data_IF_391720614376
#
_entry.id   IF_391720614376
#
_cell.length_a   1.000
_cell.length_b   1.000
_cell.length_c   1.000
_cell.angle_alpha   90.00
_cell.angle_beta   90.00
_cell.angle_gamma   90.00
#
_symmetry.space_group_name_H-M   'P 1'
#
loop_
_entity.id
_entity.type
_entity.pdbx_description
1 polymer ?
#
# COMPACT_ATOMS: atom_id res chain seq x y z
N UNK A 1 -4.42 -2.69 3.17
CA UNK A 1 -4.84 -3.99 3.98
C UNK A 1 -4.11 -4.78 3.19
N UNK A 2 -3.15 -5.52 4.03
CA UNK A 2 -2.22 -6.25 3.93
C UNK A 2 -2.90 -7.72 4.22
N UNK A 3 -2.16 -9.02 4.06
CA UNK A 3 -2.25 -10.59 4.06
C UNK A 3 -0.97 -10.87 4.90
N UNK A 4 -0.94 -11.25 5.83
CA UNK A 4 0.16 -11.76 6.96
C UNK A 4 -0.33 -13.30 7.09
N UNK A 5 0.61 -14.28 7.50
CA UNK A 5 0.33 -15.41 8.15
C UNK A 5 0.94 -15.85 9.11
N UNK A 6 0.84 -16.79 10.45
CA UNK A 6 1.22 -16.31 11.65
C UNK A 6 1.30 -18.08 11.66
N UNK A 7 2.23 -18.43 12.65
CA UNK A 7 2.06 -20.16 12.84
C UNK A 7 1.72 -19.90 14.19
N UNK A 8 1.34 -21.29 15.22
CA UNK A 8 0.40 -21.65 16.22
C UNK A 8 0.81 -23.02 16.09
N UNK A 9 0.90 -23.43 17.60
CA UNK A 9 0.67 -24.97 18.04
C UNK A 9 2.17 -25.33 17.97
N UNK A 10 3.64 -24.93 18.10
CA UNK A 10 4.63 -24.74 18.77
C UNK A 10 4.92 -25.70 19.79
N UNK A 11 5.39 -27.11 20.23
CA UNK A 11 6.03 -28.24 20.94
C UNK A 11 4.02 -28.35 21.61
N UNK A 12 3.28 -28.40 21.09
CA UNK A 12 2.06 -28.88 21.74
C UNK A 12 1.55 -28.40 23.04
N UNK A 13 1.72 -26.28 22.95
CA UNK A 13 1.81 -25.13 24.02
C UNK A 13 0.28 -25.10 23.88
N UNK A 14 -0.84 -25.76 23.94
CA UNK A 14 -2.32 -25.76 23.92
C UNK A 14 -2.76 -24.63 22.66
N UNK A 15 -1.72 -23.94 21.75
CA UNK A 15 -2.48 -23.05 21.08
C UNK A 15 -3.51 -23.67 19.78
N UNK A 16 -3.19 -25.06 19.77
CA UNK A 16 -4.28 -25.78 18.62
C UNK A 16 -5.89 -25.98 19.78
N UNK A 17 -5.85 -26.42 20.88
CA UNK A 17 -6.98 -26.42 21.49
C UNK A 17 -7.40 -24.85 21.76
N UNK A 18 -6.70 -23.90 22.13
CA UNK A 18 -7.06 -22.55 22.28
C UNK A 18 -7.54 -22.30 20.26
N UNK A 19 -7.37 -22.19 19.67
CA UNK A 19 -7.92 -21.98 18.47
C UNK A 19 -8.76 -22.81 17.77
N UNK A 20 -8.98 -24.51 18.03
CA UNK A 20 -10.18 -25.36 18.02
C UNK A 20 -11.36 -24.35 18.74
N UNK A 21 -11.35 -24.01 20.05
CA UNK A 21 -12.64 -23.35 21.29
C UNK A 21 -12.28 -21.67 21.11
N UNK A 22 -11.93 -20.88 19.57
CA UNK A 22 -11.92 -20.08 19.42
C UNK A 22 -13.17 -19.35 18.98
N UNK A 23 -13.98 -18.23 20.04
CA UNK A 23 -15.17 -18.00 19.12
C UNK A 23 -15.09 -16.71 18.18
N UNK A 24 -16.54 -15.88 18.00
CA UNK A 24 -16.48 -14.45 17.16
C UNK A 24 -15.92 -13.74 17.62
N UNK A 25 -16.08 -13.48 19.33
CA UNK A 25 -15.33 -12.83 20.02
C UNK A 25 -13.79 -12.69 20.40
N UNK A 26 -13.11 -14.09 20.08
CA UNK A 26 -12.17 -14.59 21.06
C UNK A 26 -10.92 -13.26 19.88
N UNK A 27 -10.04 -12.81 21.13
CA UNK A 27 -8.89 -11.90 20.87
C UNK A 27 -7.65 -12.16 21.63
N UNK A 28 -6.27 -12.55 21.02
CA UNK A 28 -5.07 -13.30 21.27
C UNK A 28 -4.24 -12.54 20.41
N UNK A 29 -2.98 -12.70 21.65
CA UNK A 29 -1.68 -12.35 21.15
C UNK A 29 -0.49 -13.25 20.54
N UNK A 30 -0.26 -12.67 18.95
CA UNK A 30 0.57 -13.85 18.47
C UNK A 30 2.26 -13.47 17.93
N UNK A 31 2.97 -14.15 17.71
CA UNK A 31 4.19 -13.48 17.35
C UNK A 31 3.36 -12.71 15.71
N UNK A 32 4.23 -11.42 15.52
CA UNK A 32 3.98 -11.40 14.01
C UNK A 32 4.63 -10.15 13.65
N UNK A 33 4.00 -9.34 12.40
CA UNK A 33 4.87 -8.24 12.03
C UNK A 33 4.68 -6.89 12.51
N UNK A 34 6.33 -6.01 13.13
CA UNK A 34 5.68 -4.71 13.42
C UNK A 34 5.02 -3.94 11.93
N UNK A 35 4.79 -4.51 10.86
CA UNK A 35 4.38 -3.71 9.76
C UNK A 35 2.81 -3.61 9.69
N UNK A 36 2.33 -4.81 10.48
CA UNK A 36 0.77 -4.82 10.56
C UNK A 36 0.22 -4.02 10.88
N UNK A 37 -0.80 -3.64 10.24
CA UNK A 37 -1.96 -2.69 10.74
C UNK A 37 -3.16 -2.79 11.16
N UNK A 38 -4.15 -2.23 12.10
CA UNK A 38 -4.97 -2.72 12.28
C UNK A 38 -6.15 -3.11 11.12
N UNK A 39 -6.71 -4.28 11.29
CA UNK A 39 -7.43 -4.68 10.14
C UNK A 39 -6.86 -5.00 9.01
N UNK A 40 -5.80 -5.43 9.02
CA UNK A 40 -5.36 -6.51 8.16
C UNK A 40 -5.76 -7.89 8.41
N UNK A 41 -5.26 -8.75 7.19
CA UNK A 41 -6.16 -10.02 7.25
C UNK A 41 -4.73 -10.91 7.74
N UNK A 42 -5.19 -11.64 8.81
CA UNK A 42 -4.34 -12.75 9.33
C UNK A 42 -4.42 -13.75 8.98
N UNK A 43 -3.85 -15.14 8.43
CA UNK A 43 -3.83 -16.14 8.07
C UNK A 43 -3.12 -16.74 9.15
N UNK A 44 -4.08 -17.75 10.07
CA UNK A 44 -3.37 -18.59 11.51
C UNK A 44 -2.84 -20.25 10.37
N UNK A 45 -1.94 -21.09 10.81
CA UNK A 45 -1.11 -21.90 10.33
C UNK A 45 -1.26 -22.72 11.63
N UNK A 46 -1.44 -23.70 11.32
CA UNK A 46 -1.02 -24.60 12.52
C UNK A 46 0.00 -25.73 12.19
N UNK A 47 0.68 -25.52 12.97
CA UNK A 47 2.58 -26.14 12.44
C UNK A 47 1.80 -27.86 13.25
N UNK A 48 2.96 -28.75 12.55
CA UNK A 48 3.68 -30.02 12.55
C UNK A 48 2.46 -30.39 14.76
N UNK A 49 1.92 -31.21 14.44
CA UNK A 49 1.08 -32.61 13.59
C UNK A 49 0.14 -31.86 12.18
N UNK A 50 -0.28 -31.01 12.33
CA UNK A 50 -1.69 -30.58 11.81
C UNK A 50 -1.17 -29.97 10.29
N UNK A 51 -0.45 -29.36 10.63
CA UNK A 51 0.19 -28.26 8.80
C UNK A 51 -0.43 -28.53 8.07
N UNK A 52 -1.61 -27.49 8.59
CA UNK A 52 -3.00 -26.72 7.73
C UNK A 52 -2.86 -25.23 8.19
N UNK A 53 -3.35 -24.67 7.17
CA UNK A 53 -3.91 -23.06 7.32
C UNK A 53 -5.48 -23.45 8.13
N UNK A 54 -5.57 -22.93 9.21
CA UNK A 54 -6.98 -23.11 10.19
C UNK A 54 -7.64 -22.50 10.38
N UNK A 55 -7.53 -21.13 10.44
CA UNK A 55 -8.55 -20.09 10.28
C UNK A 55 -8.15 -18.52 9.61
N UNK A 56 -9.08 -17.58 9.05
CA UNK A 56 -8.60 -16.40 8.70
C UNK A 56 -9.00 -15.29 9.97
N UNK A 57 -8.34 -14.38 10.16
CA UNK A 57 -8.51 -13.29 11.48
C UNK A 57 -7.84 -12.07 11.05
N UNK A 58 -8.38 -10.99 11.52
CA UNK A 58 -8.23 -10.12 11.65
C UNK A 58 -7.55 -9.26 12.40
N UNK A 59 -6.04 -8.12 12.34
CA UNK A 59 -5.34 -7.78 13.19
C UNK A 59 -6.39 -6.33 13.80
N UNK A 60 -6.33 -6.48 15.12
CA UNK A 60 -6.98 -5.81 16.22
C UNK A 60 -6.48 -4.36 16.34
N UNK A 61 -4.82 -4.51 16.34
CA UNK A 61 -4.05 -3.87 16.59
C UNK A 61 -2.64 -3.24 15.51
N UNK A 62 -2.17 -2.24 15.12
CA UNK A 62 -0.98 -2.40 14.50
C UNK A 62 -0.24 -3.33 15.47
N UNK A 63 0.96 -3.57 14.86
CA UNK A 63 2.25 -4.55 15.20
C UNK A 63 3.24 -3.29 16.12
N UNK A 64 3.54 -3.88 16.81
CA UNK A 64 4.42 -3.28 17.86
C UNK A 64 5.98 -4.23 18.54
N UNK A 65 6.78 -3.84 18.77
CA UNK A 65 7.91 -4.21 19.25
C UNK A 65 7.77 -3.78 21.06
N UNK A 66 7.38 -5.57 22.07
CA UNK A 66 7.30 -5.37 23.16
C UNK A 66 8.68 -6.21 23.85
N UNK A 67 9.68 -5.22 24.07
CA UNK A 67 10.84 -5.77 24.84
C UNK A 67 10.89 -6.78 26.04
N UNK A 68 10.51 -6.75 26.47
CA UNK A 68 9.94 -7.56 27.69
C UNK A 68 8.57 -8.53 27.37
N UNK A 69 8.25 -9.08 26.34
CA UNK A 69 7.46 -10.19 26.17
C UNK A 69 8.11 -11.23 25.63
N UNK A 70 7.25 -11.91 25.75
CA UNK A 70 7.34 -13.71 25.18
C UNK A 70 8.11 -13.47 23.84
N UNK A 71 7.36 -12.76 22.78
CA UNK A 71 7.59 -12.41 21.32
C UNK A 71 8.16 -11.03 21.49
N UNK A 72 9.54 -10.66 20.35
CA UNK A 72 9.70 -9.16 20.43
C UNK A 72 8.82 -8.67 19.37
N UNK A 73 8.60 -9.23 18.61
CA UNK A 73 7.64 -8.29 17.29
C UNK A 73 6.50 -8.79 17.69
N UNK A 74 5.28 -8.56 17.73
CA UNK A 74 3.81 -8.96 17.95
C UNK A 74 2.62 -8.37 17.48
N UNK A 75 1.44 -8.86 17.70
CA UNK A 75 0.21 -8.35 17.22
C UNK A 75 -0.82 -8.92 17.87
N UNK A 76 -1.60 -7.95 18.34
CA UNK A 76 -3.34 -8.57 18.59
C UNK A 76 -3.96 -9.12 17.49
N UNK A 77 -4.83 -10.33 17.72
CA UNK A 77 -5.75 -10.68 16.23
C UNK A 77 -6.94 -11.09 17.12
N UNK A 78 -8.31 -10.38 16.54
CA UNK A 78 -9.48 -11.02 16.36
C UNK A 78 -10.47 -11.48 15.22
N UNK A 79 -11.58 -11.39 15.73
CA UNK A 79 -12.71 -11.69 14.42
C UNK A 79 -12.31 -13.26 13.83
N UNK A 80 -12.00 -14.17 14.67
CA UNK A 80 -11.68 -15.70 13.79
C UNK A 80 -13.12 -15.71 12.79
N UNK A 81 -12.40 -16.82 11.67
CA UNK A 81 -13.49 -17.03 10.38
C UNK A 81 -13.08 -18.78 10.33
N UNK A 82 -13.39 -20.04 11.20
CA UNK A 82 -12.31 -21.14 10.68
C UNK A 82 -13.13 -21.05 9.19
N UNK A 83 -11.79 -21.86 8.14
CA UNK A 83 -12.17 -22.54 7.33
C UNK A 83 -11.85 -23.72 7.06
N UNK A 84 -12.45 -24.48 6.04
CA UNK A 84 -11.86 -26.03 5.62
C UNK A 84 -10.19 -25.79 5.49
N UNK A 85 -9.86 -26.75 6.03
CA UNK A 85 -8.22 -26.47 6.09
C UNK A 85 -7.69 -27.01 4.99
N UNK A 86 -6.22 -25.77 4.95
CA UNK A 86 -5.40 -26.12 3.72
C UNK A 86 -4.22 -26.55 4.27
N UNK A 87 -4.42 -27.96 3.63
CA UNK A 87 -3.07 -28.42 4.10
C UNK A 87 -1.40 -28.16 3.77
N UNK A 88 -0.46 -28.18 4.12
CA UNK A 88 1.13 -28.17 3.36
C UNK A 88 1.07 -28.80 1.85
N UNK A 89 0.75 -29.66 1.93
CA UNK A 89 0.68 -29.94 0.38
C UNK A 89 -0.49 -29.51 -0.20
N UNK A 90 -1.47 -29.08 0.07
CA UNK A 90 -2.50 -28.46 -1.12
C UNK A 90 -1.54 -27.12 -1.44
N UNK A 91 -0.58 -26.65 -0.20
CA UNK A 91 -0.14 -25.36 -0.22
C UNK A 91 0.85 -25.56 -1.38
N UNK A 92 1.99 -26.47 -1.58
CA UNK A 92 3.02 -27.14 -2.08
C UNK A 92 2.64 -27.54 -3.67
N UNK A 93 1.68 -27.98 -4.28
CA UNK A 93 1.01 -28.21 -4.89
C UNK A 93 0.15 -27.28 -5.77
N UNK A 94 -0.05 -26.57 -5.44
CA UNK A 94 -0.54 -25.01 -5.88
C UNK A 94 0.27 -24.37 -6.87
N UNK A 95 0.04 -23.86 -8.10
CA UNK A 95 0.82 -22.95 -8.87
C UNK A 95 1.51 -21.95 -8.53
N UNK A 96 1.04 -21.21 -8.15
CA UNK A 96 1.19 -19.80 -7.34
C UNK A 96 1.87 -20.04 -5.89
N UNK A 97 1.04 -20.76 -4.83
CA UNK A 97 1.57 -20.42 -3.76
C UNK A 97 2.61 -21.69 -3.36
N UNK A 98 3.16 -22.23 -4.27
CA UNK A 98 4.00 -23.27 -4.18
C UNK A 98 5.41 -22.46 -4.51
N UNK A 99 5.24 -21.16 -5.49
CA UNK A 99 6.54 -20.35 -5.42
C UNK A 99 6.85 -19.42 -4.36
N UNK A 100 6.27 -19.45 -3.31
CA UNK A 100 5.74 -18.55 -2.15
C UNK A 100 7.48 -19.11 -1.51
N UNK A 101 7.95 -18.41 -0.83
CA UNK A 101 9.66 -18.73 -0.39
C UNK A 101 9.42 -19.52 1.06
N UNK A 102 8.43 -18.75 2.21
CA UNK A 102 7.99 -19.13 3.04
C UNK A 102 7.51 -21.06 2.70
N UNK A 103 6.94 -21.17 2.18
CA UNK A 103 5.88 -23.03 1.46
C UNK A 103 7.58 -23.34 1.17
N UNK A 104 8.35 -23.05 -0.18
CA UNK A 104 9.53 -23.90 -0.52
C UNK A 104 10.21 -23.97 0.74
N UNK A 105 10.12 -23.14 1.98
CA UNK A 105 10.95 -23.20 2.84
C UNK A 105 10.07 -24.43 3.80
N UNK A 106 9.01 -24.95 3.94
CA UNK A 106 8.31 -25.76 4.59
C UNK A 106 8.13 -25.22 5.38
N UNK A 107 7.32 -23.69 5.78
CA UNK A 107 7.08 -22.66 6.72
C UNK A 107 8.06 -22.46 7.50
N UNK A 108 9.52 -22.47 7.50
CA UNK A 108 10.08 -22.45 8.35
C UNK A 108 10.43 -20.63 8.69
N UNK A 109 10.10 -20.55 9.77
CA UNK A 109 10.30 -18.97 10.29
C UNK A 109 8.43 -18.36 9.67
N UNK A 110 7.49 -19.06 9.69
CA UNK A 110 6.61 -18.54 9.23
C UNK A 110 5.83 -16.92 10.02
N UNK A 111 5.77 -16.59 11.34
CA UNK A 111 5.66 -15.60 12.26
C UNK A 111 6.04 -14.41 11.52
N UNK A 112 4.79 -13.55 10.91
CA UNK A 112 4.40 -12.31 10.17
C UNK A 112 5.36 -12.13 8.96
N UNK A 113 4.89 -13.48 8.02
CA UNK A 113 5.52 -13.24 6.55
C UNK A 113 4.39 -12.81 5.61
N UNK A 114 4.81 -11.89 4.73
CA UNK A 114 3.35 -11.30 4.11
C UNK A 114 3.38 -12.18 2.54
N UNK A 115 1.78 -12.41 2.82
CA UNK A 115 1.04 -13.14 1.33
C UNK A 115 0.80 -11.38 0.42
N UNK A 116 0.65 -11.95 -0.64
CA UNK A 116 0.40 -10.85 -1.67
C UNK A 116 -0.92 -11.54 -2.10
N UNK A 117 -1.76 -10.07 -2.90
CA UNK A 117 -3.01 -10.43 -3.47
C UNK A 117 -3.30 -11.75 -4.05
N UNK A 118 -2.63 -12.03 -5.10
CA UNK A 118 -2.54 -12.78 -5.71
C UNK A 118 -2.32 -14.39 -5.01
N UNK A 119 -1.14 -14.59 -4.00
CA UNK A 119 -1.40 -15.75 -3.27
C UNK A 119 -2.34 -15.69 -2.26
N UNK A 120 -3.10 -14.52 -1.88
CA UNK A 120 -4.36 -14.64 -0.81
C UNK A 120 -5.74 -14.78 -1.90
N UNK A 121 -5.67 -14.47 -2.98
CA UNK A 121 -6.75 -14.80 -4.22
C UNK A 121 -6.44 -16.59 -4.72
N UNK A 122 -5.05 -17.02 -4.58
CA UNK A 122 -5.11 -18.49 -4.64
C UNK A 122 -5.63 -19.22 -3.26
N UNK A 123 -5.62 -19.11 -2.13
CA UNK A 123 -6.00 -19.34 -1.10
C UNK A 123 -7.61 -19.35 -0.91
N UNK A 124 -8.23 -18.22 -1.62
CA UNK A 124 -9.43 -18.19 -1.87
C UNK A 124 -10.33 -19.05 -2.85
N UNK A 125 -9.19 -19.29 -3.78
CA UNK A 125 -9.63 -20.47 -4.90
C UNK A 125 -9.74 -21.53 -4.20
N UNK A 126 -8.61 -22.19 -3.63
CA UNK A 126 -8.66 -23.59 -2.74
C UNK A 126 -9.77 -23.75 -2.02
N UNK A 127 -10.03 -22.49 -1.28
CA UNK A 127 -11.21 -22.67 0.13
C UNK A 127 -12.59 -22.97 -1.01
N UNK A 128 -12.84 -22.04 -2.37
CA UNK A 128 -13.91 -22.13 -2.83
C UNK A 128 -13.80 -23.69 -3.23
N UNK A 129 -12.76 -24.31 -4.20
CA UNK A 129 -13.09 -25.74 -4.69
C UNK A 129 -13.01 -26.90 -3.79
N UNK A 130 -13.00 -26.87 -2.03
CA UNK A 130 -13.15 -27.36 -1.31
C UNK A 130 -14.68 -26.99 -0.76
N UNK A 131 -15.54 -26.14 -1.22
CA UNK A 131 -17.02 -26.02 -0.89
C UNK A 131 -17.12 -25.02 0.25
N UNK A 132 -15.87 -24.23 0.61
CA UNK A 132 -16.51 -23.21 1.52
C UNK A 132 -17.00 -22.31 1.00
N UNK A 133 -17.76 -21.56 2.10
CA UNK A 133 -18.68 -20.18 1.36
C UNK A 133 -17.15 -19.35 1.70
N UNK A 134 -17.12 -18.54 0.45
CA UNK A 134 -15.69 -17.54 0.36
C UNK A 134 -16.05 -15.96 0.60
N UNK A 135 -18.04 -16.02 0.55
CA UNK A 135 -18.25 -14.39 0.31
C UNK A 135 -18.13 -13.53 2.19
N UNK A 136 -17.93 -14.87 3.18
CA UNK A 136 -17.59 -14.35 4.36
C UNK A 136 -16.43 -13.94 4.57
N UNK A 137 -15.43 -14.24 3.99
CA UNK A 137 -14.02 -14.20 3.97
C UNK A 137 -13.65 -12.70 4.09
N UNK A 138 -13.01 -12.24 4.72
CA UNK A 138 -12.52 -10.76 3.72
C UNK A 138 -11.32 -10.51 2.73
N UNK A 139 -12.33 -9.90 2.02
CA UNK A 139 -11.65 -9.78 0.35
C UNK A 139 -10.93 -8.39 0.65
N UNK A 140 -9.44 -8.33 -0.36
CA UNK A 140 -8.47 -7.76 -0.56
C UNK A 140 -9.49 -7.02 -2.28
N UNK A 141 -9.82 -5.76 -2.07
CA UNK A 141 -10.47 -5.31 -2.69
C UNK A 141 -9.10 -5.15 -3.91
N UNK A 142 -9.53 -5.55 -5.44
CA UNK A 142 -8.99 -5.01 -6.82
C UNK A 142 -9.45 -3.48 -7.12
N UNK A 143 -8.97 -2.79 -6.26
CA UNK A 143 -8.79 -0.95 -6.45
C UNK A 143 -9.25 -0.80 -8.07
N UNK A 144 -10.34 -0.49 -8.47
CA UNK A 144 -10.80 -0.43 -9.79
C UNK A 144 -9.76 -0.81 -11.05
N UNK A 145 -10.06 -1.57 -11.64
CA UNK A 145 -9.43 -1.43 -13.11
C UNK A 145 -10.25 -0.44 -13.89
N UNK A 146 -8.80 0.38 -13.73
CA UNK A 146 -8.78 1.74 -15.25
C UNK A 146 -9.16 0.69 -16.61
N UNK A 147 -10.34 0.67 -16.74
CA UNK A 147 -10.78 0.14 -17.45
C UNK A 147 -9.65 0.35 -19.14
N UNK A 148 -9.53 -0.58 -19.44
CA UNK A 148 -8.54 -0.67 -20.94
C UNK A 148 -8.70 0.28 -21.89
N UNK A 149 -10.04 0.86 -21.87
CA UNK A 149 -10.77 1.82 -23.11
C UNK A 149 -10.52 3.10 -22.46
N UNK A 150 -9.81 3.62 -21.91
CA UNK A 150 -9.53 5.10 -21.86
C UNK A 150 -9.23 5.94 -22.77
N UNK A 151 -9.63 6.64 -23.63
CA UNK A 151 -9.60 7.50 -24.77
C UNK A 151 -8.60 8.90 -24.28
N UNK A 152 -7.55 8.66 -23.81
CA UNK A 152 -6.17 10.01 -23.90
C UNK A 152 -6.11 10.38 -24.76
N UNK A 153 -6.48 11.74 -25.15
CA UNK A 153 -5.90 12.38 -26.12
C UNK A 153 -4.76 13.66 -26.55
N UNK A 154 -5.12 14.12 -24.96
CA UNK A 154 -4.57 15.46 -24.70
C UNK A 154 -3.99 15.42 -23.15
N UNK A 155 -3.61 16.09 -22.66
CA UNK A 155 -2.86 16.31 -21.02
C UNK A 155 -4.07 16.47 -19.81
N UNK A 156 -4.79 17.27 -20.84
CA UNK A 156 -6.52 17.23 -19.89
C UNK A 156 -7.14 16.12 -19.85
N UNK A 157 -7.02 15.05 -20.42
CA UNK A 157 -7.74 13.69 -20.42
C UNK A 157 -7.08 12.69 -19.34
N UNK A 158 -5.39 12.91 -19.16
CA UNK A 158 -4.65 12.65 -18.08
C UNK A 158 -4.81 12.92 -16.80
N UNK A 159 -5.43 13.84 -16.44
CA UNK A 159 -5.53 15.03 -15.13
C UNK A 159 -6.59 14.68 -14.64
N UNK A 160 -7.99 14.40 -15.99
CA UNK A 160 -9.67 13.94 -15.43
C UNK A 160 -9.84 12.42 -15.87
N UNK A 161 -9.12 11.73 -16.27
CA UNK A 161 -9.27 10.04 -16.32
C UNK A 161 -8.16 9.37 -15.66
N UNK A 162 -7.00 10.08 -14.86
CA UNK A 162 -6.49 9.23 -14.67
C UNK A 162 -5.49 9.77 -13.12
N UNK A 163 -5.60 11.08 -12.99
CA UNK A 163 -5.03 12.27 -12.01
C UNK A 163 -6.05 11.71 -11.00
N UNK A 164 -7.15 12.72 -11.70
CA UNK A 164 -7.94 12.79 -10.55
C UNK A 164 -9.00 11.30 -9.76
N UNK A 165 -9.44 10.51 -10.38
CA UNK A 165 -9.77 9.45 -9.95
C UNK A 165 -8.62 8.57 -9.02
N UNK A 166 -7.17 9.11 -9.03
CA UNK A 166 -6.30 8.11 -8.54
C UNK A 166 -6.35 9.15 -7.18
N UNK A 167 -6.21 10.41 -6.79
CA UNK A 167 -6.73 11.68 -6.07
C UNK A 167 -7.70 10.92 -5.08
N UNK A 168 -9.07 10.66 -5.78
CA UNK A 168 -9.89 10.40 -4.93
C UNK A 168 -9.69 9.09 -3.74
N UNK A 169 -9.31 7.84 -4.67
CA UNK A 169 -8.42 7.20 -3.79
C UNK A 169 -7.74 7.15 -2.58
N UNK A 170 -6.57 8.07 -2.86
CA UNK A 170 -5.97 8.83 -2.37
C UNK A 170 -6.69 8.97 -1.38
N UNK A 171 -7.66 9.67 -0.96
CA UNK A 171 -8.68 10.35 -0.09
C UNK A 171 -8.77 11.70 -0.37
N UNK A 172 -8.51 12.39 -1.43
CA UNK A 172 -8.30 13.53 -1.52
C UNK A 172 -9.58 14.09 -1.88
N UNK A 173 -10.18 15.53 -1.98
CA UNK A 173 -11.62 16.08 -2.38
C UNK A 173 -10.82 17.34 -3.33
N UNK A 174 -11.62 18.04 -3.85
CA UNK A 174 -11.46 19.23 -4.71
C UNK A 174 -10.89 20.22 -4.07
N UNK A 175 -11.09 20.31 -2.88
CA UNK A 175 -10.34 21.27 -1.81
C UNK A 175 -9.09 20.99 -1.61
N UNK A 176 -8.53 20.05 -1.59
CA UNK A 176 -7.71 19.83 -0.74
C UNK A 176 -6.22 20.29 -2.09
N UNK A 177 -6.45 21.10 -3.17
CA UNK A 177 -5.47 21.32 -4.20
C UNK A 177 -6.25 22.53 -4.43
N UNK A 178 -5.45 23.02 -5.05
CA UNK A 178 -5.27 24.42 -6.08
C UNK A 178 -4.58 23.90 -7.42
N UNK A 179 -5.47 24.22 -8.65
CA UNK A 179 -5.17 24.25 -9.91
C UNK A 179 -4.10 25.33 -10.54
N UNK A 180 -3.26 25.50 -11.08
CA UNK A 180 -2.65 26.12 -11.62
C UNK A 180 -2.34 27.65 -10.40
N UNK A 181 -1.39 27.22 -9.54
CA UNK A 181 -1.30 28.55 -8.55
C UNK A 181 -0.57 29.36 -9.16
N UNK A 182 -0.37 30.38 -9.29
CA UNK A 182 0.02 31.41 -9.46
C UNK A 182 1.51 31.29 -8.58
N UNK A 183 2.59 31.10 -8.71
CA UNK A 183 3.82 30.68 -7.86
C UNK A 183 4.87 32.13 -8.44
N UNK A 184 4.91 33.17 -7.68
CA UNK A 184 6.16 34.02 -7.90
C UNK A 184 7.28 33.81 -8.43
N UNK A 185 8.06 33.76 -9.21
CA UNK A 185 9.42 33.56 -9.66
C UNK A 185 10.35 35.04 -9.53
N UNK A 186 10.89 35.57 -8.61
CA UNK A 186 12.17 36.30 -8.70
C UNK A 186 11.51 38.05 -9.02
N UNK A 187 12.03 38.10 -10.59
CA UNK A 187 11.64 39.08 -11.52
C UNK A 187 10.15 38.94 -12.30
N UNK A 188 9.25 38.51 -11.34
CA UNK A 188 7.91 39.04 -12.13
C UNK A 188 6.98 37.68 -12.85
N UNK A 189 7.81 36.94 -12.92
CA UNK A 189 7.58 35.61 -13.49
C UNK A 189 6.77 35.07 -13.28
N UNK A 190 5.10 34.02 -13.20
CA UNK A 190 4.76 33.22 -13.16
C UNK A 190 4.80 31.94 -12.95
N UNK A 191 4.51 31.25 -12.51
CA UNK A 191 4.54 29.94 -12.99
C UNK A 191 3.31 28.99 -12.17
N UNK A 192 2.85 28.12 -13.18
CA UNK A 192 1.53 27.45 -12.15
C UNK A 192 2.06 26.05 -12.46
N UNK A 193 2.45 25.39 -11.17
CA UNK A 193 2.01 23.83 -11.06
C UNK A 193 0.48 23.42 -11.30
N UNK A 194 0.53 22.15 -12.37
CA UNK A 194 -1.09 22.11 -12.46
C UNK A 194 -1.93 21.15 -11.45
N UNK A 195 -1.02 20.65 -10.30
CA UNK A 195 -2.13 20.39 -8.65
C UNK A 195 -0.83 20.94 -8.18
N UNK A 196 -1.48 21.84 -7.04
CA UNK A 196 -0.55 22.28 -5.82
C UNK A 196 -2.01 21.59 -4.13
N UNK A 197 -0.86 21.08 -3.63
CA UNK A 197 -1.74 20.20 -2.81
C UNK A 197 -1.24 21.16 -0.99
N UNK A 198 -3.24 21.21 -0.64
CA UNK A 198 -2.74 21.71 1.08
C UNK A 198 -1.88 23.64 1.08
N UNK A 199 -2.75 23.78 0.74
CA UNK A 199 -1.32 26.03 0.09
C UNK A 199 -1.51 26.43 1.43
N UNK A 200 -0.55 26.81 1.56
CA UNK A 200 -0.49 27.65 3.32
C UNK A 200 -0.04 29.02 2.25
N UNK A 201 -0.85 30.19 2.28
CA UNK A 201 -0.87 31.54 1.53
C UNK A 201 0.07 31.96 2.59
N UNK A 202 1.11 33.11 2.61
CA UNK A 202 1.71 33.67 2.46
C UNK A 202 2.30 34.55 1.54
N UNK A 203 2.55 35.68 1.70
CA UNK A 203 3.10 36.89 0.21
C UNK A 203 4.57 36.80 -0.12
N UNK A 204 5.08 35.73 -1.23
CA UNK A 204 6.10 35.46 -1.41
C UNK A 204 6.57 34.15 -0.41
N UNK A 205 5.78 33.81 0.41
CA UNK A 205 6.33 32.43 1.48
C UNK A 205 5.04 31.45 0.91
N UNK A 206 5.00 31.05 0.08
CA UNK A 206 3.64 30.45 -0.09
C UNK A 206 4.55 29.06 -0.34
N UNK A 207 3.67 28.30 0.28
CA UNK A 207 4.11 26.71 0.65
C UNK A 207 2.93 25.34 0.03
N UNK A 208 3.18 24.43 -0.40
CA UNK A 208 2.58 23.34 -0.97
C UNK A 208 3.26 22.21 -0.18
N UNK A 209 2.23 21.23 0.58
CA UNK A 209 3.16 20.03 0.83
C UNK A 209 3.41 19.03 -0.34
N UNK A 210 2.61 19.07 -1.49
CA UNK A 210 2.95 18.41 -2.25
C UNK A 210 2.63 19.32 -3.62
N UNK A 211 3.25 18.87 -4.44
CA UNK A 211 3.33 18.97 -6.34
C UNK A 211 2.96 17.57 -7.03
N UNK A 212 1.95 18.02 -8.10
CA UNK A 212 1.74 17.35 -9.20
C UNK A 212 1.37 17.68 -10.30
N UNK A 213 2.52 17.49 -11.26
CA UNK A 213 2.40 17.85 -12.60
C UNK A 213 2.02 16.72 -13.88
N UNK A 214 1.07 16.98 -14.63
CA UNK A 214 0.42 16.48 -15.86
C UNK A 214 1.82 16.63 -17.11
N UNK A 215 1.81 15.78 -17.82
CA UNK A 215 2.26 15.42 -18.95
C UNK A 215 1.24 14.40 -19.64
N UNK A 216 0.88 14.91 -20.72
CA UNK A 216 0.22 13.91 -22.07
C UNK A 216 1.11 12.69 -22.39
N UNK A 217 2.35 12.76 -22.46
CA UNK A 217 3.02 11.39 -22.41
C UNK A 217 4.65 11.95 -22.01
N UNK A 218 5.08 10.62 -21.48
CA UNK A 218 7.15 10.72 -21.60
C UNK A 218 7.36 9.21 -21.66
N UNK A 219 7.63 9.24 -22.97
CA UNK A 219 8.59 8.21 -24.23
C UNK A 219 10.09 7.68 -24.23
N UNK A 220 10.89 9.03 -23.46
CA UNK A 220 11.87 8.66 -23.24
C UNK A 220 13.19 9.16 -21.93
N UNK A 221 14.02 8.74 -21.26
CA UNK A 221 14.28 9.31 -19.77
C UNK A 221 14.73 11.16 -20.37
N UNK A 222 14.96 11.50 -21.30
CA UNK A 222 15.05 13.09 -21.57
C UNK A 222 13.62 13.83 -21.25
N UNK A 223 13.17 13.12 -22.30
CA UNK A 223 11.13 14.03 -21.35
C UNK A 223 11.22 13.92 -20.04
N UNK A 224 11.46 12.75 -19.28
CA UNK A 224 11.08 12.41 -18.09
C UNK A 224 12.30 13.70 -17.37
N UNK A 225 13.32 13.75 -17.51
CA UNK A 225 14.22 14.51 -17.10
C UNK A 225 14.26 16.29 -17.35
N UNK A 226 13.27 16.39 -18.47
CA UNK A 226 12.93 17.60 -18.82
C UNK A 226 11.31 17.63 -17.62
N UNK A 227 10.57 16.93 -17.66
CA UNK A 227 9.65 16.83 -16.85
C UNK A 227 9.99 17.14 -15.23
N UNK A 228 11.01 16.36 -14.77
CA UNK A 228 11.38 16.37 -13.33
C UNK A 228 12.09 17.52 -13.07
N UNK A 229 12.95 18.46 -13.83
CA UNK A 229 13.39 19.82 -13.50
C UNK A 229 12.63 20.90 -13.64
N UNK A 230 11.56 20.89 -14.10
CA UNK A 230 10.32 21.45 -13.90
C UNK A 230 9.75 21.36 -12.72
N UNK A 231 8.82 19.97 -12.22
CA UNK A 231 8.23 19.85 -11.08
C UNK A 231 9.17 20.41 -10.06
N UNK A 232 10.48 19.64 -9.97
CA UNK A 232 11.69 20.03 -8.79
C UNK A 232 11.51 21.27 -8.59
N UNK A 233 11.79 22.18 -9.37
CA UNK A 233 11.73 23.61 -9.53
C UNK A 233 10.67 24.35 -8.91
N UNK A 234 9.41 23.40 -8.78
CA UNK A 234 7.70 24.16 -8.60
C UNK A 234 8.31 23.76 -6.65
N UNK A 235 8.45 22.79 -6.46
CA UNK A 235 8.41 21.71 -5.45
C UNK A 235 9.70 22.49 -4.65
N UNK A 236 10.31 23.11 -5.08
CA UNK A 236 11.74 23.53 -4.44
C UNK A 236 11.06 24.92 -3.82
N UNK A 237 10.35 25.78 -4.89
CA UNK A 237 9.90 27.24 -4.32
C UNK A 237 8.70 27.16 -3.52
N UNK A 238 7.44 26.25 -3.38
CA UNK A 238 6.66 26.07 -2.92
C UNK A 238 6.87 25.17 -1.35
N UNK A 239 8.66 25.03 -1.43
CA UNK A 239 8.81 24.02 -0.02
C UNK A 239 8.34 22.65 -0.11
N UNK A 240 8.02 22.24 -1.09
CA UNK A 240 7.19 20.71 -0.72
C UNK A 240 8.22 19.80 -0.78
N UNK A 241 7.78 18.96 0.18
CA UNK A 241 8.67 17.78 0.37
C UNK A 241 8.22 16.07 -0.68
N UNK A 242 7.37 16.36 -1.32
CA UNK A 242 7.22 15.30 -2.36
C UNK A 242 6.70 16.11 -3.27
N UNK A 243 6.96 15.60 -4.60
CA UNK A 243 6.46 15.99 -6.14
C UNK A 243 6.11 14.81 -6.86
N UNK A 244 4.91 14.69 -7.81
CA UNK A 244 4.94 13.49 -8.67
C UNK A 244 4.68 14.17 -9.98
N UNK A 245 5.06 13.22 -11.11
CA UNK A 245 4.97 13.72 -12.54
C UNK A 245 3.86 12.45 -12.95
N UNK A 246 2.65 12.78 -13.85
CA UNK A 246 1.80 11.72 -14.01
C UNK A 246 1.63 11.74 -15.42
N UNK A 247 1.66 11.17 -16.41
CA UNK A 247 1.60 10.81 -17.67
C UNK A 247 1.01 9.42 -18.07
N UNK A 248 0.92 9.14 -19.76
CA UNK A 248 -0.16 7.98 -19.85
C UNK A 248 0.48 6.62 -19.50
N UNK A 249 1.62 6.91 -19.32
CA UNK A 249 2.70 5.96 -19.38
C UNK A 249 2.90 5.29 -17.66
N UNK A 250 2.60 6.23 -17.13
CA UNK A 250 2.29 5.99 -15.49
C UNK A 250 2.80 7.21 -14.47
N UNK A 251 2.77 7.37 -13.18
CA UNK A 251 3.09 7.80 -12.10
C UNK A 251 4.53 7.49 -11.23
N UNK A 252 5.15 8.79 -11.49
CA UNK A 252 6.70 8.94 -11.32
C UNK A 252 6.28 9.90 -9.41
N UNK A 253 7.26 9.68 -8.70
CA UNK A 253 7.00 10.18 -7.20
C UNK A 253 8.55 10.42 -6.51
N UNK A 254 8.74 11.33 -6.24
CA UNK A 254 9.82 12.17 -5.74
C UNK A 254 10.01 12.35 -4.44
N UNK A 255 10.64 12.02 -3.43
CA UNK A 255 10.24 12.31 -2.28
C UNK A 255 12.27 13.40 -1.75
N UNK A 256 11.88 14.41 -1.04
CA UNK A 256 13.06 15.36 -0.34
C UNK A 256 13.71 14.55 0.53
N UNK A 257 14.70 14.30 0.11
CA UNK A 257 15.95 13.51 1.23
C UNK A 257 17.04 14.37 1.36
N UNK A 258 18.18 13.93 2.34
CA UNK A 258 18.81 15.18 2.96
C UNK A 258 19.71 15.87 1.98
N UNK A 259 19.63 15.32 0.97
CA UNK A 259 20.60 15.72 -0.64
C UNK A 259 19.90 16.19 -1.18
N UNK A 260 18.73 16.60 -0.98
CA UNK A 260 17.50 17.39 -2.07
C UNK A 260 16.61 16.20 -2.91
N UNK A 261 16.23 16.60 -3.79
CA UNK A 261 15.32 15.70 -4.85
C UNK A 261 16.20 14.98 -5.97
N UNK A 262 16.57 13.83 -5.96
CA UNK A 262 17.09 12.58 -6.70
C UNK A 262 16.73 12.65 -8.50
N UNK A 263 17.07 12.37 -9.21
CA UNK A 263 16.25 12.04 -10.40
C UNK A 263 15.93 10.52 -10.89
N UNK A 264 17.27 9.80 -10.00
CA UNK A 264 17.23 8.11 -10.12
C UNK A 264 16.36 7.97 -8.74
N UNK A 265 16.13 8.20 -7.60
CA UNK A 265 15.67 8.62 -6.64
C UNK A 265 14.05 8.47 -6.65
N UNK A 266 13.21 8.24 -7.65
CA UNK A 266 12.01 8.08 -7.46
C UNK A 266 11.53 6.81 -7.41
N UNK A 267 9.89 6.49 -7.27
CA UNK A 267 9.40 5.57 -7.56
C UNK A 267 8.35 5.62 -8.52
N UNK A 268 8.46 4.79 -9.78
CA UNK A 268 7.70 4.49 -10.90
C UNK A 268 6.64 3.77 -10.76
N UNK A 269 5.76 3.48 -10.99
CA UNK A 269 4.37 2.66 -11.22
C UNK A 269 3.18 3.03 -12.47
N UNK A 270 3.03 2.17 -13.46
CA UNK A 270 1.84 2.44 -14.40
C UNK A 270 0.65 2.57 -13.29
N UNK A 271 -0.03 2.57 -14.59
CA UNK A 271 -1.62 2.99 -14.61
C UNK A 271 -2.45 1.78 -13.16
N UNK A 272 -2.23 0.78 -13.96
CA UNK A 272 -2.54 -0.48 -13.74
C UNK A 272 -1.72 -0.71 -12.10
N UNK A 273 -0.49 -0.90 -12.03
CA UNK A 273 0.17 -1.04 -10.90
C UNK A 273 -0.10 -0.21 -9.62
N UNK A 274 -0.55 1.18 -9.83
CA UNK A 274 -0.85 2.05 -8.87
C UNK A 274 -2.47 1.51 -8.42
N UNK A 275 -3.31 0.75 -8.74
CA UNK A 275 -4.46 0.14 -8.34
C UNK A 275 -4.32 -1.19 -7.99
N UNK A 276 -3.02 -2.11 -7.82
CA UNK A 276 -2.90 -2.97 -7.23
C UNK A 276 -3.19 -3.02 -5.86
N UNK A 277 -3.31 -4.23 -5.39
CA UNK A 277 -3.47 -4.42 -3.74
C UNK A 277 -2.43 -4.41 -3.16
N UNK A 278 -1.15 -4.85 -3.53
CA UNK A 278 -0.20 -5.10 -2.70
C UNK A 278 0.58 -3.61 -2.83
N UNK A 279 0.67 -3.39 -4.27
CA UNK A 279 1.70 -1.57 -4.73
C UNK A 279 0.73 -0.44 -3.85
N UNK A 280 -0.37 -0.12 -3.81
CA UNK A 280 -1.45 0.85 -3.85
C UNK A 280 -0.78 1.08 -2.33
N UNK A 281 -0.91 0.47 -1.02
CA UNK A 281 -0.19 0.64 0.07
C UNK A 281 0.80 1.60 0.33
N UNK A 282 1.97 1.63 -0.33
CA UNK A 282 2.80 1.97 -0.75
C UNK A 282 2.94 3.80 -1.44
N UNK A 283 2.01 3.66 -2.28
CA UNK A 283 1.26 4.96 -2.99
C UNK A 283 0.81 5.79 -1.93
N UNK A 284 -0.40 5.13 -1.27
CA UNK A 284 -1.03 6.00 -0.04
C UNK A 284 -0.02 6.20 1.23
N UNK A 285 0.92 5.58 1.23
CA UNK A 285 2.19 5.95 2.25
C UNK A 285 2.95 7.22 1.71
N UNK A 286 3.19 6.96 0.29
CA UNK A 286 4.37 8.21 0.13
C UNK A 286 3.19 9.59 -0.55
N UNK A 287 2.00 9.09 -0.89
CA UNK A 287 1.16 10.71 -1.44
C UNK A 287 -0.05 10.29 -0.78
N UNK A 288 -0.31 9.54 0.01
CA UNK A 288 -2.12 9.82 0.43
C UNK A 288 -2.50 10.98 1.12
N UNK A 289 -3.77 11.55 1.21
CA UNK A 289 -3.87 12.76 1.84
C UNK A 289 -3.32 12.37 3.24
N UNK A 290 -3.97 11.43 3.93
CA UNK A 290 -3.65 10.89 5.50
C UNK A 290 -1.62 11.38 5.75
N UNK A 291 -1.30 10.83 4.63
CA UNK A 291 0.58 10.92 4.72
C UNK A 291 1.12 12.11 4.47
N UNK A 292 0.12 12.85 2.92
CA UNK A 292 0.85 14.01 2.83
C UNK A 292 0.41 15.18 4.35
N UNK A 293 -0.96 15.15 4.88
CA UNK A 293 -1.00 15.81 6.19
C UNK A 293 0.10 15.84 7.21
N UNK A 294 0.44 14.83 7.21
CA UNK A 294 1.21 14.70 8.53
C UNK A 294 2.71 15.06 7.85
N UNK A 295 3.18 15.58 6.89
CA UNK A 295 4.12 16.02 6.81
C UNK A 295 4.41 17.23 7.26
N UNK A 296 5.31 17.65 8.12
CA UNK A 296 5.67 18.97 8.72
C UNK A 296 6.47 19.98 7.74
N UNK A 297 4.99 21.24 7.22
CA UNK A 297 5.64 22.35 6.46
C UNK A 297 7.33 22.63 7.02
N UNK A 298 8.11 23.16 6.46
CA UNK A 298 9.21 23.04 6.55
C UNK A 298 9.60 23.67 7.86
N UNK A 299 10.48 22.90 8.56
CA UNK A 299 11.53 23.33 10.14
C UNK A 299 12.70 22.18 10.00
N UNK A 300 13.74 23.04 9.93
CA UNK A 300 14.93 22.06 10.18
C UNK A 300 14.70 20.72 10.86
#
# INVERSE_FOLDING_TARGET
MNVWIIGGGINQNGDSEWLDNSGDNSITYWQGNVDTKRGDIVLVYCLSPRSYIHSVWRAKTDGFIEPFFYFYNSIWICSPIKIVPITYEELRNDPILSQNGLVKGSMQGINGRKFTFVEYEAILDLLQRKGQDISVLPKLEPLLNISTNVNIKEEKDVENQLIEPLLGKLGYTNNDWTRQMAVRMGSGEKIYPDYAFFIKEGRGEEQAKMILEAKYRIRTQKELFKAYWQAKSYALRLQSRVFAIAAIEGLWIFSLEKSGFGFEKHVYKTWKETYHPDIFPTILNLIGKQSIKKIKAGGN
#
